data_IF_340332300480
#
_entry.id   IF_340332300480
#
_cell.length_a   1.000
_cell.length_b   1.000
_cell.length_c   1.000
_cell.angle_alpha   90.00
_cell.angle_beta   90.00
_cell.angle_gamma   90.00
#
_symmetry.space_group_name_H-M   'P 1'
#
loop_
_entity.id
_entity.type
_entity.pdbx_description
1 polymer ?
#
# COMPACT_ATOMS: atom_id res chain seq x y z
N UNK A 1 4.80 -21.64 19.40
CA UNK A 1 3.43 -21.41 18.38
C UNK A 1 3.06 -20.26 18.24
N UNK A 2 3.28 -19.23 16.60
CA UNK A 2 2.67 -18.31 16.54
C UNK A 2 4.03 -17.71 17.42
N UNK A 3 4.69 -17.88 16.87
CA UNK A 3 6.31 -16.95 17.95
C UNK A 3 6.45 -17.24 19.02
N UNK A 4 5.81 -17.96 19.86
CA UNK A 4 5.86 -18.36 21.27
C UNK A 4 6.58 -19.79 21.52
N UNK A 5 7.83 -19.52 22.13
CA UNK A 5 8.85 -20.66 22.70
C UNK A 5 8.14 -21.40 23.72
N UNK A 6 7.27 -21.91 23.73
CA UNK A 6 6.60 -22.88 24.13
C UNK A 6 6.74 -24.50 24.54
N UNK A 7 7.05 -24.88 25.75
CA UNK A 7 7.63 -26.58 25.69
C UNK A 7 6.15 -27.21 25.80
N UNK A 8 6.26 -27.86 24.65
CA UNK A 8 5.06 -29.12 24.34
C UNK A 8 5.72 -30.36 25.42
N UNK A 9 4.96 -30.72 25.98
CA UNK A 9 5.29 -31.91 26.32
C UNK A 9 4.52 -32.96 25.34
N UNK A 10 5.17 -33.98 25.47
CA UNK A 10 5.29 -35.21 24.85
C UNK A 10 3.95 -35.66 24.37
N UNK A 11 2.66 -35.80 25.37
CA UNK A 11 1.75 -36.35 25.64
C UNK A 11 0.78 -35.51 24.90
N UNK A 12 0.97 -34.20 24.89
CA UNK A 12 -0.25 -32.75 24.54
C UNK A 12 -0.56 -32.38 23.35
N UNK A 13 -1.10 -32.47 22.77
CA UNK A 13 -1.35 -32.10 21.32
C UNK A 13 -1.46 -30.62 21.22
N UNK A 14 -0.56 -30.00 21.19
CA UNK A 14 -0.46 -28.28 20.83
C UNK A 14 -1.46 -28.13 19.74
N UNK A 15 -2.24 -27.17 19.58
CA UNK A 15 -3.10 -26.86 18.65
C UNK A 15 -2.78 -26.69 17.09
N UNK A 16 -1.38 -26.60 17.08
CA UNK A 16 -0.54 -26.59 16.36
C UNK A 16 -0.19 -27.60 15.71
N UNK A 17 -0.55 -28.80 16.43
CA UNK A 17 -0.02 -29.96 15.89
C UNK A 17 1.35 -30.41 15.79
N UNK A 18 2.78 -29.90 16.22
CA UNK A 18 3.82 -29.25 16.31
C UNK A 18 4.13 -30.66 16.93
N UNK A 19 5.61 -31.52 15.93
CA UNK A 19 6.03 -32.18 16.07
C UNK A 19 7.47 -31.56 16.38
N UNK A 20 7.89 -31.82 17.54
CA UNK A 20 8.93 -31.43 18.22
C UNK A 20 10.44 -32.60 18.16
N UNK A 21 11.43 -31.41 17.59
CA UNK A 21 12.40 -32.54 17.47
C UNK A 21 13.69 -31.50 17.51
N UNK A 22 14.87 -31.57 18.28
CA UNK A 22 15.60 -31.02 18.48
C UNK A 22 15.66 -29.54 18.55
N UNK A 23 14.31 -28.73 19.36
CA UNK A 23 14.10 -27.23 20.04
C UNK A 23 13.23 -26.80 18.42
N UNK A 24 13.03 -27.33 17.49
CA UNK A 24 12.15 -27.06 16.29
C UNK A 24 11.00 -28.03 16.87
N UNK A 25 10.00 -27.54 15.45
CA UNK A 25 8.92 -28.36 14.88
C UNK A 25 9.68 -29.08 13.50
N UNK A 26 8.80 -29.97 13.21
CA UNK A 26 9.73 -30.79 12.26
C UNK A 26 8.10 -31.41 11.06
N UNK A 27 6.93 -30.91 12.23
CA UNK A 27 5.73 -31.22 11.24
C UNK A 27 4.39 -30.40 11.95
N UNK A 28 3.65 -29.67 11.51
CA UNK A 28 2.72 -29.41 12.04
C UNK A 28 1.39 -29.78 11.06
N UNK A 29 0.00 -28.93 12.29
CA UNK A 29 -1.10 -29.85 11.98
C UNK A 29 -1.81 -29.04 10.82
N UNK A 30 -2.99 -29.10 10.91
CA UNK A 30 -4.23 -28.35 9.39
C UNK A 30 -4.18 -27.07 10.04
N UNK A 31 -3.69 -26.14 8.92
CA UNK A 31 -4.17 -24.69 9.40
C UNK A 31 -3.07 -24.33 9.57
N UNK A 32 -1.89 -24.69 9.73
CA UNK A 32 -0.36 -24.07 10.27
C UNK A 32 0.46 -24.56 9.13
N UNK A 33 1.12 -23.77 8.99
CA UNK A 33 2.67 -23.71 8.00
C UNK A 33 4.08 -23.78 9.00
N UNK A 34 5.01 -24.55 8.57
CA UNK A 34 6.05 -24.78 9.30
C UNK A 34 7.18 -23.89 8.49
N UNK A 35 7.43 -22.71 9.51
CA UNK A 35 8.28 -21.83 8.73
C UNK A 35 9.39 -21.49 9.90
N UNK A 36 10.79 -21.59 9.28
CA UNK A 36 11.97 -21.73 10.28
C UNK A 36 11.46 -22.09 11.14
N UNK A 37 11.53 -23.49 11.32
CA UNK A 37 10.98 -24.59 12.47
C UNK A 37 10.51 -24.52 13.32
N UNK A 38 9.14 -23.26 12.96
CA UNK A 38 8.19 -23.51 13.98
C UNK A 38 6.39 -23.59 13.37
N UNK A 39 5.69 -23.80 14.15
CA UNK A 39 4.18 -23.69 13.57
C UNK A 39 3.63 -22.76 13.41
N UNK A 40 3.10 -22.54 12.63
CA UNK A 40 2.44 -21.05 12.66
C UNK A 40 0.96 -20.93 12.04
N UNK A 41 -0.01 -20.29 12.36
CA UNK A 41 -1.31 -20.36 11.66
C UNK A 41 -1.22 -19.37 10.48
N UNK A 42 -1.78 -19.93 9.47
CA UNK A 42 -1.88 -19.29 8.01
C UNK A 42 -2.93 -18.36 8.13
N UNK A 43 -4.26 -18.52 9.41
CA UNK A 43 -4.87 -17.60 9.08
C UNK A 43 -4.51 -16.13 9.81
N UNK A 44 -3.71 -15.98 11.03
CA UNK A 44 -3.39 -15.32 11.80
C UNK A 44 -1.70 -14.69 11.38
N UNK A 45 -1.54 -13.46 11.71
CA UNK A 45 -0.35 -12.81 11.80
C UNK A 45 0.53 -13.33 12.91
N UNK A 46 1.78 -13.97 12.59
CA UNK A 46 2.70 -13.77 11.78
C UNK A 46 2.59 -14.96 10.25
N UNK A 47 2.36 -15.90 10.53
CA UNK A 47 1.98 -17.05 10.32
C UNK A 47 1.37 -16.30 8.27
N UNK A 48 0.29 -15.79 8.14
CA UNK A 48 -0.28 -15.44 6.88
C UNK A 48 0.33 -14.11 6.45
N UNK A 49 1.74 -13.33 7.17
CA UNK A 49 2.37 -13.02 6.37
C UNK A 49 3.25 -13.64 5.30
N UNK A 50 3.45 -14.48 5.58
CA UNK A 50 4.48 -15.53 4.42
C UNK A 50 3.67 -17.00 3.82
N UNK A 51 2.91 -16.81 4.51
CA UNK A 51 1.96 -18.07 4.26
C UNK A 51 0.80 -18.00 3.92
N UNK A 52 -0.14 -18.03 2.66
CA UNK A 52 -1.94 -17.96 2.70
C UNK A 52 -2.78 -18.83 2.51
N UNK A 53 -2.23 -20.12 2.56
CA UNK A 53 -2.13 -21.46 2.25
C UNK A 53 -1.50 -22.56 2.38
N UNK A 54 -1.76 -23.54 3.52
CA UNK A 54 -1.45 -24.31 3.96
C UNK A 54 -2.03 -25.73 3.76
N UNK A 55 -1.11 -26.60 3.88
CA UNK A 55 -1.46 -28.27 3.42
C UNK A 55 -1.13 -28.63 4.37
N UNK A 56 -1.11 -30.32 5.51
CA UNK A 56 -0.45 -31.14 5.93
C UNK A 56 1.04 -30.54 6.26
N UNK A 57 0.48 -29.25 7.07
CA UNK A 57 1.42 -28.66 7.80
C UNK A 57 2.24 -27.88 6.92
N UNK A 58 2.25 -27.75 5.23
CA UNK A 58 3.71 -27.49 4.50
C UNK A 58 2.38 -25.75 4.07
N UNK A 59 3.60 -25.11 3.79
CA UNK A 59 2.93 -23.71 2.99
C UNK A 59 3.14 -24.48 1.47
N UNK A 60 1.59 -24.12 0.90
CA UNK A 60 1.35 -24.27 -0.54
C UNK A 60 0.97 -23.55 -1.32
N UNK A 61 0.80 -21.84 -0.88
CA UNK A 61 1.25 -20.83 -1.57
C UNK A 61 1.71 -19.41 -0.59
N UNK A 62 2.61 -19.16 -1.17
CA UNK A 62 3.74 -18.12 -0.32
C UNK A 62 3.20 -16.74 -0.68
N UNK A 63 2.98 -15.93 0.34
CA UNK A 63 2.47 -14.21 -0.27
C UNK A 63 3.74 -13.37 -0.99
N UNK A 64 4.91 -14.07 -0.68
CA UNK A 64 6.01 -13.61 -1.49
C UNK A 64 6.02 -14.09 -3.51
N UNK A 65 5.78 -15.32 -3.61
CA UNK A 65 5.58 -15.64 -4.81
C UNK A 65 4.67 -16.03 -5.49
N UNK A 66 3.11 -15.93 -4.59
CA UNK A 66 1.83 -16.12 -4.96
C UNK A 66 2.00 -17.53 -5.45
N UNK A 67 2.96 -18.50 -5.19
CA UNK A 67 2.98 -19.84 -5.61
C UNK A 67 3.49 -21.17 -4.82
N UNK A 68 3.31 -22.31 -4.96
CA UNK A 68 3.67 -23.64 -3.63
C UNK A 68 5.28 -23.34 -4.31
N UNK A 69 6.06 -23.87 -2.62
CA UNK A 69 7.08 -23.35 -2.72
C UNK A 69 7.99 -24.82 -2.80
N UNK A 70 7.25 -25.84 -2.87
CA UNK A 70 7.00 -27.17 -3.55
C UNK A 70 7.85 -28.14 -2.34
N UNK A 71 7.49 -27.81 -1.02
CA UNK A 71 7.90 -28.06 0.48
C UNK A 71 9.71 -27.57 0.72
N UNK A 72 9.94 -26.35 -0.22
CA UNK A 72 11.24 -25.56 0.34
C UNK A 72 10.53 -24.51 1.51
N UNK A 73 11.32 -23.65 1.53
CA UNK A 73 10.41 -22.22 2.13
C UNK A 73 10.56 -21.42 1.24
N UNK A 74 9.49 -20.34 1.98
CA UNK A 74 8.97 -19.35 0.62
C UNK A 74 10.17 -19.06 0.62
N UNK A 75 10.56 -17.83 -0.95
CA UNK A 75 11.38 -17.02 -1.11
C UNK A 75 11.59 -15.82 -0.67
N UNK A 76 12.43 -15.18 -0.09
CA UNK A 76 12.30 -13.66 0.10
C UNK A 76 12.88 -12.98 -0.83
N UNK A 77 11.98 -11.77 -1.09
CA UNK A 77 11.98 -10.46 -1.93
C UNK A 77 12.96 -9.58 -1.90
N UNK A 78 13.36 -8.97 -2.91
CA UNK A 78 14.85 -8.06 -2.88
C UNK A 78 13.63 -6.65 -2.02
N UNK A 79 14.61 -5.85 -1.53
CA UNK A 79 13.86 -4.59 -0.87
C UNK A 79 13.16 -4.34 -1.55
N UNK A 80 11.77 -3.69 -1.23
CA UNK A 80 10.84 -3.10 -1.60
C UNK A 80 10.36 -3.35 -2.63
N UNK A 81 10.15 -4.76 -2.89
CA UNK A 81 9.47 -5.67 -3.31
C UNK A 81 8.68 -6.47 -2.15
N UNK A 82 7.08 -6.21 -2.87
CA UNK A 82 6.42 -7.55 -2.43
C UNK A 82 5.96 -8.25 -3.14
N UNK A 83 6.16 -8.69 -3.87
CA UNK A 83 5.87 -10.02 -5.24
C UNK A 83 7.04 -10.21 -5.78
N UNK A 84 7.51 -11.38 -5.80
CA UNK A 84 9.20 -11.25 -6.52
C UNK A 84 8.56 -12.97 -7.34
N UNK A 85 9.17 -12.91 -8.55
CA UNK A 85 9.13 -14.49 -9.54
C UNK A 85 10.95 -14.89 -9.26
N UNK A 86 11.51 -15.81 -9.36
CA UNK A 86 12.58 -15.89 -9.66
C UNK A 86 13.28 -16.49 -8.67
N UNK A 87 14.70 -16.77 -8.73
CA UNK A 87 15.77 -17.52 -7.63
C UNK A 87 16.78 -15.99 -7.38
N UNK A 88 17.10 -16.67 -5.88
CA UNK A 88 18.61 -15.06 -5.23
C UNK A 88 19.04 -15.14 -6.24
N UNK A 89 19.06 -13.58 -6.66
CA UNK A 89 19.81 -12.98 -7.54
C UNK A 89 19.83 -12.70 -8.73
N UNK A 90 18.67 -13.44 -8.95
CA UNK A 90 17.53 -12.98 -10.41
C UNK A 90 15.87 -12.94 -10.37
N UNK A 91 15.61 -12.39 -9.31
CA UNK A 91 14.42 -12.37 -9.37
C UNK A 91 13.27 -10.73 -9.55
N UNK A 92 12.50 -11.16 -10.56
CA UNK A 92 11.85 -10.00 -11.19
C UNK A 92 10.77 -9.66 -10.02
N UNK A 93 10.56 -8.25 -9.41
CA UNK A 93 9.02 -7.91 -8.98
C UNK A 93 8.41 -7.62 -9.86
N UNK A 94 7.30 -8.01 -9.63
CA UNK A 94 5.85 -8.25 -10.02
C UNK A 94 5.35 -6.67 -9.23
N UNK A 95 4.58 -6.71 -8.32
CA UNK A 95 4.45 -5.99 -6.91
C UNK A 95 5.07 -5.66 -6.40
N UNK A 96 5.77 -3.48 -6.06
CA UNK A 96 6.17 -3.06 -5.28
C UNK A 96 5.81 -2.91 -3.92
N UNK A 97 6.19 -2.47 -2.69
CA UNK A 97 5.44 -1.88 -1.62
C UNK A 97 5.80 -0.37 -1.66
N UNK A 98 4.56 -0.12 -0.62
CA UNK A 98 4.54 1.40 -1.02
C UNK A 98 5.75 2.16 -0.46
N UNK A 99 5.56 3.09 -1.32
CA UNK A 99 7.18 4.10 -1.58
C UNK A 99 7.85 3.57 -2.77
N UNK A 100 7.83 2.73 -3.34
CA UNK A 100 8.24 2.17 -4.31
C UNK A 100 7.55 2.27 -5.40
N UNK A 101 7.90 2.77 -6.91
CA UNK A 101 7.52 2.44 -7.96
C UNK A 101 8.36 1.20 -9.11
N UNK A 102 7.49 0.69 -9.84
CA UNK A 102 8.10 -0.27 -10.86
C UNK A 102 8.49 -0.41 -11.77
N UNK A 103 10.21 0.17 -12.41
CA UNK A 103 10.76 0.14 -13.51
C UNK A 103 11.17 -1.19 -14.03
N UNK A 104 11.56 -1.86 -15.25
CA UNK A 104 11.88 -2.73 -15.50
C UNK A 104 11.95 -4.09 -14.60
N UNK A 105 11.10 -4.51 -14.00
CA UNK A 105 10.72 -5.68 -13.06
C UNK A 105 11.54 -5.14 -11.82
N UNK A 106 11.80 -4.16 -11.42
CA UNK A 106 12.49 -3.64 -9.94
C UNK A 106 12.16 -2.98 -9.31
N UNK A 107 11.91 -2.33 -8.11
CA UNK A 107 11.45 -1.92 -7.45
C UNK A 107 12.34 -0.36 -7.14
N UNK A 108 12.46 0.44 -7.54
CA UNK A 108 12.76 2.03 -6.91
C UNK A 108 12.07 2.77 -6.03
N UNK A 109 12.48 3.76 -5.00
CA UNK A 109 11.95 4.43 -4.06
C UNK A 109 11.46 5.78 -5.00
N UNK A 110 10.22 6.30 -4.88
CA UNK A 110 9.73 6.93 -5.26
C UNK A 110 10.34 8.23 -4.88
N UNK A 111 11.49 8.64 -4.62
CA UNK A 111 11.92 9.75 -4.00
C UNK A 111 13.76 9.45 -5.20
N UNK A 112 13.76 8.62 -5.36
CA UNK A 112 15.05 7.96 -6.41
C UNK A 112 14.75 7.99 -7.40
N UNK A 113 15.91 8.18 -9.16
CA UNK A 113 14.84 8.17 -9.97
C UNK A 113 15.21 6.42 -10.28
N UNK A 114 15.39 5.64 -11.53
CA UNK A 114 15.55 4.25 -12.34
C UNK A 114 16.89 4.42 -12.69
N UNK A 115 17.54 5.29 -13.44
CA UNK A 115 19.05 5.57 -13.44
C UNK A 115 19.29 5.37 -14.40
N UNK A 116 18.32 5.13 -15.80
CA UNK A 116 18.60 4.63 -16.46
C UNK A 116 18.71 5.48 -17.85
N UNK A 117 19.72 4.96 -18.77
CA UNK A 117 20.24 5.58 -19.80
C UNK A 117 18.90 6.16 -20.70
N UNK A 118 17.95 5.57 -20.69
CA UNK A 118 16.89 6.05 -22.04
C UNK A 118 15.61 5.90 -21.39
N UNK A 119 14.80 6.95 -21.69
CA UNK A 119 13.36 7.05 -20.82
C UNK A 119 13.72 6.66 -18.96
N UNK A 120 14.54 7.53 -18.78
CA UNK A 120 14.86 7.44 -17.14
C UNK A 120 13.67 7.88 -16.27
N UNK A 121 13.22 7.23 -15.14
CA UNK A 121 12.10 7.89 -14.22
C UNK A 121 12.62 8.44 -13.19
N UNK A 122 12.42 9.86 -13.13
CA UNK A 122 12.96 10.43 -11.92
C UNK A 122 11.82 10.60 -10.69
N UNK A 123 12.47 10.00 -9.68
CA UNK A 123 12.08 10.12 -8.18
C UNK A 123 11.35 11.65 -7.76
N UNK A 124 10.56 12.10 -7.11
CA UNK A 124 9.94 12.70 -6.42
C UNK A 124 10.46 13.11 -5.21
N UNK A 125 11.56 13.97 -4.43
CA UNK A 125 11.16 14.20 -3.10
C UNK A 125 10.49 14.60 -2.34
N UNK A 126 10.76 13.63 -0.94
CA UNK A 126 9.07 13.55 0.00
C UNK A 126 8.63 12.69 -0.49
N UNK A 127 8.46 12.01 -1.64
CA UNK A 127 7.17 11.39 -1.87
C UNK A 127 7.22 9.94 -1.00
N UNK A 128 5.73 10.02 -0.52
CA UNK A 128 5.92 8.68 0.38
C UNK A 128 5.15 7.41 -0.64
N UNK A 129 4.33 8.07 -1.41
CA UNK A 129 3.51 7.13 -2.37
C UNK A 129 3.32 7.66 -3.83
N UNK A 130 4.18 6.55 -4.91
CA UNK A 130 4.28 7.38 -6.11
C UNK A 130 3.37 6.07 -7.38
N UNK A 131 3.31 6.19 -8.43
CA UNK A 131 3.17 5.76 -9.47
C UNK A 131 4.07 6.17 -10.63
N UNK A 132 4.73 4.92 -11.30
CA UNK A 132 5.56 5.14 -12.71
C UNK A 132 4.62 5.84 -14.02
N UNK A 133 5.40 6.58 -14.79
CA UNK A 133 5.16 7.36 -15.87
C UNK A 133 3.79 6.54 -16.38
N UNK A 134 3.17 6.51 -17.18
CA UNK A 134 2.30 5.93 -18.11
C UNK A 134 2.99 6.31 -19.45
N UNK A 135 3.42 4.95 -20.63
CA UNK A 135 4.06 5.15 -21.53
C UNK A 135 5.47 4.98 -22.42
N UNK A 136 5.86 4.42 -20.94
CA UNK A 136 7.26 3.61 -21.15
C UNK A 136 8.86 4.83 -21.93
N UNK A 137 8.16 6.08 -22.06
CA UNK A 137 8.81 7.56 -22.11
C UNK A 137 9.52 8.26 -21.46
N UNK A 138 9.68 7.23 -20.25
CA UNK A 138 10.58 7.98 -18.97
C UNK A 138 9.71 8.87 -18.06
N UNK A 139 10.30 9.69 -17.86
CA UNK A 139 9.76 11.13 -16.81
C UNK A 139 9.49 10.66 -15.48
N UNK A 140 9.05 11.94 -14.33
CA UNK A 140 8.80 11.93 -13.06
C UNK A 140 7.66 11.46 -12.96
N UNK A 141 7.98 10.47 -11.61
CA UNK A 141 6.86 9.60 -10.94
C UNK A 141 5.64 10.93 -10.71
N UNK A 142 4.63 10.01 -10.66
CA UNK A 142 3.02 11.00 -10.24
C UNK A 142 3.29 10.51 -8.33
N UNK A 143 3.44 11.30 -7.71
CA UNK A 143 3.49 12.01 -6.11
C UNK A 143 1.82 11.86 -5.89
N UNK A 144 1.36 10.81 -5.31
CA UNK A 144 0.34 10.75 -4.57
C UNK A 144 0.28 11.23 -2.55
N UNK A 145 1.19 11.25 -2.16
CA UNK A 145 1.36 11.20 -0.70
C UNK A 145 2.79 11.99 -0.69
N UNK A 146 2.77 13.06 -0.31
CA UNK A 146 4.05 13.80 -0.01
C UNK A 146 4.12 14.36 1.94
N UNK A 147 5.21 13.63 1.94
CA UNK A 147 5.68 14.56 3.30
C UNK A 147 5.89 15.85 3.19
N UNK A 148 4.61 16.52 4.21
CA UNK A 148 4.90 18.12 4.29
C UNK A 148 6.41 18.55 5.45
N UNK A 149 7.33 18.42 4.98
CA UNK A 149 8.51 19.03 5.43
C UNK A 149 8.80 20.11 4.34
N UNK A 150 8.12 21.34 5.25
CA UNK A 150 8.20 22.59 4.91
C UNK A 150 10.01 23.03 3.90
N UNK A 151 9.97 22.81 2.65
CA UNK A 151 11.09 23.51 2.23
C UNK A 151 11.25 23.51 0.90
N UNK A 152 10.64 24.83 0.63
CA UNK A 152 10.12 25.50 -0.75
C UNK A 152 11.68 25.25 -1.71
N UNK A 153 10.67 24.58 -3.07
CA UNK A 153 10.69 24.94 -4.12
C UNK A 153 9.66 24.42 -5.38
N UNK A 154 8.94 25.78 -5.39
CA UNK A 154 7.95 25.50 -6.37
C UNK A 154 8.64 25.34 -7.66
N UNK A 155 8.26 24.11 -8.43
CA UNK A 155 8.52 23.88 -9.77
C UNK A 155 8.07 22.26 -9.90
N UNK A 156 7.25 22.05 -10.08
CA UNK A 156 6.46 20.67 -10.81
C UNK A 156 5.32 20.16 -9.96
N UNK A 157 4.44 21.02 -10.46
CA UNK A 157 2.51 20.63 -9.88
C UNK A 157 1.90 20.14 -11.13
N UNK A 158 1.81 18.87 -11.61
CA UNK A 158 0.57 18.35 -12.21
C UNK A 158 -0.48 18.89 -11.94
N UNK A 159 -1.09 19.40 -13.03
CA UNK A 159 -2.23 20.46 -13.47
C UNK A 159 -3.66 19.87 -13.01
N UNK A 160 -3.40 18.75 -12.08
CA UNK A 160 -4.88 18.24 -11.20
C UNK A 160 -4.65 17.91 -9.72
N UNK A 161 -4.86 19.50 -9.60
CA UNK A 161 -5.53 19.60 -7.73
C UNK A 161 -6.04 20.80 -8.20
N UNK A 162 -7.72 20.66 -8.77
CA UNK A 162 -8.83 21.54 -8.25
C UNK A 162 -9.17 21.41 -7.15
N UNK A 163 -8.06 21.65 -5.73
CA UNK A 163 -8.22 21.86 -4.56
C UNK A 163 -8.99 23.26 -4.48
N UNK A 164 -9.85 23.69 -4.36
CA UNK A 164 -10.46 25.10 -4.90
C UNK A 164 -9.63 25.83 -3.68
N UNK A 165 -8.76 26.86 -3.32
CA UNK A 165 -8.43 27.67 -2.87
C UNK A 165 -9.18 28.01 -1.66
N UNK A 166 -8.67 27.78 -0.25
CA UNK A 166 -9.70 28.00 0.78
C UNK A 166 -9.53 29.56 1.25
N UNK A 167 -9.59 30.34 0.04
CA UNK A 167 -9.41 31.89 0.20
C UNK A 167 -10.70 32.43 -0.49
N UNK A 168 -11.37 30.93 -1.64
CA UNK A 168 -12.56 31.68 -2.53
C UNK A 168 -13.71 30.91 -1.69
N UNK A 169 -14.08 30.23 -0.78
CA UNK A 169 -15.35 29.74 0.12
C UNK A 169 -15.76 31.27 0.49
N UNK A 170 -14.89 32.14 1.14
CA UNK A 170 -15.40 33.15 1.68
C UNK A 170 -16.01 34.53 0.64
N UNK A 171 -16.12 34.18 -0.41
CA UNK A 171 -17.02 35.09 -1.09
C UNK A 171 -18.40 34.59 -1.57
N UNK A 172 -18.65 33.19 -1.51
CA UNK A 172 -19.73 32.57 -2.54
C UNK A 172 -21.16 33.22 -1.37
N UNK A 173 -20.63 33.15 -0.03
CA UNK A 173 -21.61 32.98 0.70
C UNK A 173 -22.36 34.61 0.71
N UNK A 174 -21.75 35.71 0.86
CA UNK A 174 -22.35 36.76 0.67
C UNK A 174 -22.95 37.26 -0.69
N UNK A 175 -22.74 36.96 -1.45
CA UNK A 175 -23.47 36.81 -3.11
C UNK A 175 -24.96 36.15 -2.87
N UNK A 176 -25.10 35.34 -2.46
CA UNK A 176 -26.72 34.44 -2.17
C UNK A 176 -27.04 35.23 -1.50
N UNK A 177 -26.79 36.31 -0.06
CA UNK A 177 -27.25 36.64 0.76
C UNK A 177 -28.01 38.07 0.46
N UNK A 178 -27.08 38.70 -0.42
CA UNK A 178 -27.90 39.81 -1.08
C UNK A 178 -28.65 39.65 -1.75
N UNK A 179 -28.49 38.39 -2.63
CA UNK A 179 -29.36 38.27 -4.01
C UNK A 179 -31.14 37.81 -3.13
N UNK A 180 -30.91 37.35 -2.09
CA UNK A 180 -32.15 36.65 -1.25
C UNK A 180 -32.78 37.96 -0.65
N UNK A 181 -31.67 38.82 -0.21
CA UNK A 181 -32.07 40.21 0.52
C UNK A 181 -33.04 40.53 -0.09
N UNK A 182 -32.41 40.94 -1.80
CA UNK A 182 -32.78 41.53 -2.70
C UNK A 182 -34.14 41.15 -3.29
N UNK A 183 -34.38 40.16 -3.45
CA UNK A 183 -35.44 39.39 -3.90
C UNK A 183 -36.18 39.61 -2.95
N UNK A 184 -36.38 39.38 -1.19
CA UNK A 184 -37.16 39.31 -0.67
C UNK A 184 -37.71 40.87 -0.36
N UNK A 185 -36.84 41.74 -0.20
CA UNK A 185 -36.81 43.31 -0.36
C UNK A 185 -37.85 44.00 -1.73
N UNK A 186 -37.48 43.65 -2.41
CA UNK A 186 -38.15 43.47 -3.90
C UNK A 186 -39.73 43.23 -3.83
N UNK A 187 -40.10 41.52 -3.14
CA UNK A 187 -41.23 40.85 -3.12
C UNK A 187 -42.25 41.79 -1.94
N UNK A 188 -41.02 42.32 -1.26
CA UNK A 188 -42.21 42.72 0.36
C UNK A 188 -42.96 44.13 -0.33
N UNK A 189 -41.61 45.37 -1.42
CA UNK A 189 -42.26 46.17 -1.98
C UNK A 189 -43.08 46.15 -2.93
N UNK A 190 -42.95 44.53 -3.72
CA UNK A 190 -44.65 45.07 -4.55
C UNK A 190 -45.47 44.43 -4.09
N UNK A 191 -45.24 43.29 -3.12
CA UNK A 191 -47.00 43.15 -2.45
C UNK A 191 -47.20 44.48 -1.67
N UNK A 192 -46.57 45.54 -1.03
CA UNK A 192 -47.10 45.88 -0.06
C UNK A 192 -47.43 47.08 -1.34
N UNK A 193 -46.65 48.06 -1.98
CA UNK A 193 -47.04 48.70 -2.94
C UNK A 193 -48.24 48.37 -3.98
N UNK A 194 -47.82 47.35 -4.35
CA UNK A 194 -48.88 47.01 -5.31
C UNK A 194 -50.47 46.76 -4.76
N UNK A 195 -51.10 46.41 -3.95
CA UNK A 195 -51.83 46.42 -2.99
C UNK A 195 -52.82 47.60 -2.83
N UNK A 196 -52.28 48.75 -3.16
CA UNK A 196 -52.33 49.79 -3.37
C UNK A 196 -52.29 50.97 -4.46
N UNK A 197 -52.82 50.33 -5.46
CA UNK A 197 -53.04 51.22 -6.44
C UNK A 197 -54.66 50.74 -6.90
#
# INVERSE_FOLDING_TARGET
>A
VDGVCTKVASTTRDASGCKASGGKCTECGANYALLSGGCYNTNKVPGNSVCTLSVGGKCTMCVTSGADPKGQACPTCPDGCLKCTGNVGSQTCSVCLSGYYLSTNKCFRCTVGDGASANAITGVENCISCAPPTGGNGGSVTCYVKNDDSSGSGTGGSTNKGGLSTGAIAGISVAVIVVVAGLVGFLCWWFICRGKA
#
